data_IF_292434746101
#
_entry.id   IF_292434746101
#
_cell.length_a   1.000
_cell.length_b   1.000
_cell.length_c   1.000
_cell.angle_alpha   90.00
_cell.angle_beta   90.00
_cell.angle_gamma   90.00
#
_symmetry.space_group_name_H-M   'P 1'
#
loop_
_entity.id
_entity.type
_entity.pdbx_description
1 polymer ?
#
# COMPACT_ATOMS: atom_id res chain seq x y z
N UNK A 1 -30.09 -12.52 -30.46
CA UNK A 1 -29.13 -11.52 -29.94
C UNK A 1 -28.69 -11.55 -28.50
N UNK A 2 -27.79 -11.99 -27.88
CA UNK A 2 -27.79 -12.59 -26.36
C UNK A 2 -26.98 -11.14 -25.85
N UNK A 3 -27.60 -10.74 -24.81
CA UNK A 3 -27.57 -9.46 -23.54
C UNK A 3 -25.90 -9.30 -24.03
N UNK A 4 -25.43 -8.13 -23.52
CA UNK A 4 -24.78 -6.88 -23.60
C UNK A 4 -24.21 -7.34 -22.16
N UNK A 5 -22.94 -8.68 -21.67
CA UNK A 5 -23.07 -8.86 -20.39
C UNK A 5 -21.88 -7.38 -19.70
N UNK A 6 -22.03 -6.49 -19.56
CA UNK A 6 -21.29 -5.74 -18.61
C UNK A 6 -20.58 -6.25 -17.93
N UNK A 7 -19.25 -6.43 -17.93
CA UNK A 7 -18.12 -6.98 -17.45
C UNK A 7 -18.21 -5.79 -16.11
N UNK A 8 -18.54 -6.80 -14.55
CA UNK A 8 -18.85 -5.82 -13.56
C UNK A 8 -17.50 -5.51 -13.14
N UNK A 9 -16.32 -4.60 -13.63
CA UNK A 9 -15.43 -3.79 -13.12
C UNK A 9 -15.28 -3.86 -11.33
N UNK A 10 -15.12 -4.46 -11.24
CA UNK A 10 -15.12 -4.77 -9.48
C UNK A 10 -13.95 -3.84 -8.37
N UNK A 11 -14.89 -2.80 -8.18
CA UNK A 11 -14.45 -1.77 -7.48
C UNK A 11 -14.30 -2.69 -5.80
N UNK A 12 -13.75 -2.93 -5.16
CA UNK A 12 -14.09 -3.66 -3.56
C UNK A 12 -12.85 -2.72 -2.73
N UNK A 13 -13.39 -2.63 -1.63
CA UNK A 13 -12.99 -1.66 -0.14
C UNK A 13 -12.91 -3.37 0.93
N UNK A 14 -11.74 -3.30 1.74
CA UNK A 14 -11.58 -4.35 2.51
C UNK A 14 -10.88 -3.62 3.75
N UNK A 15 -11.95 -2.21 4.47
CA UNK A 15 -11.34 -1.70 5.64
C UNK A 15 -10.34 -2.51 6.64
N UNK A 16 -11.34 -4.08 7.00
CA UNK A 16 -10.28 -4.70 7.66
C UNK A 16 -8.87 -5.04 8.11
N UNK A 17 -8.73 -4.87 6.73
CA UNK A 17 -7.34 -5.19 5.71
C UNK A 17 -6.48 -4.11 5.54
N UNK A 18 -7.49 -2.62 5.64
CA UNK A 18 -6.96 -1.46 5.57
C UNK A 18 -6.86 -0.91 4.41
N UNK A 19 -7.54 -2.01 3.35
CA UNK A 19 -7.56 -1.56 1.89
C UNK A 19 -8.81 -0.79 1.08
N UNK A 20 -8.52 0.56 1.29
CA UNK A 20 -9.72 1.50 0.51
C UNK A 20 -10.17 1.45 -0.83
N UNK A 21 -9.31 0.74 -1.66
CA UNK A 21 -9.96 0.49 -2.89
C UNK A 21 -8.97 -0.42 -3.56
N UNK A 22 -9.66 -1.49 -4.43
CA UNK A 22 -8.61 -2.37 -5.25
C UNK A 22 -9.53 -1.96 -6.73
N UNK A 23 -8.73 -1.78 -7.78
CA UNK A 23 -9.41 -2.36 -8.83
C UNK A 23 -8.72 -3.42 -9.95
N UNK A 24 -9.76 -3.80 -10.82
CA UNK A 24 -9.02 -5.05 -11.52
C UNK A 24 -9.25 -4.30 -12.99
N UNK A 25 -7.52 -4.20 -13.30
CA UNK A 25 -7.40 -3.45 -14.31
C UNK A 25 -7.73 -4.38 -15.60
N UNK A 26 -7.98 -5.59 -15.53
CA UNK A 26 -8.37 -6.50 -16.54
C UNK A 26 -9.23 -7.67 -16.39
N UNK A 27 -9.72 -8.39 -16.77
CA UNK A 27 -11.16 -9.17 -16.40
C UNK A 27 -10.53 -10.50 -16.60
N UNK A 28 -9.35 -10.71 -17.24
CA UNK A 28 -8.54 -11.86 -17.37
C UNK A 28 -7.04 -11.83 -16.44
N UNK A 29 -7.11 -11.07 -16.06
CA UNK A 29 -5.92 -11.11 -15.13
C UNK A 29 -5.80 -10.67 -13.98
N UNK A 30 -4.79 -11.41 -12.83
CA UNK A 30 -4.49 -11.36 -11.55
C UNK A 30 -3.86 -10.05 -11.02
N UNK A 31 -4.10 -8.71 -12.35
CA UNK A 31 -3.24 -7.55 -12.42
C UNK A 31 -3.98 -6.40 -11.37
N UNK A 32 -4.04 -5.95 -10.23
CA UNK A 32 -5.17 -4.66 -9.51
C UNK A 32 -4.52 -3.66 -9.34
N UNK A 33 -5.09 -2.69 -9.47
CA UNK A 33 -4.82 -1.60 -8.77
C UNK A 33 -5.60 -1.34 -7.11
N UNK A 34 -4.25 -1.23 -6.50
CA UNK A 34 -4.74 -1.34 -5.10
C UNK A 34 -4.40 -0.06 -4.06
N UNK A 35 -5.63 0.13 -3.48
CA UNK A 35 -4.92 1.47 -2.60
C UNK A 35 -4.83 0.74 -0.98
N UNK A 36 -4.55 1.29 -0.50
CA UNK A 36 -4.15 0.63 1.15
C UNK A 36 -4.12 1.38 1.98
N UNK A 37 -3.77 1.18 3.45
CA UNK A 37 -3.69 2.44 4.02
C UNK A 37 -2.22 2.05 4.79
N UNK A 38 -1.08 2.65 4.69
CA UNK A 38 -0.06 2.54 5.69
C UNK A 38 0.26 2.31 6.60
N UNK A 39 0.89 1.78 7.80
CA UNK A 39 1.08 1.25 8.91
C UNK A 39 1.77 1.83 9.89
N UNK A 40 1.13 2.46 10.69
CA UNK A 40 1.80 3.64 11.40
C UNK A 40 3.38 3.30 12.04
N UNK A 41 4.46 4.06 12.13
CA UNK A 41 5.48 3.83 12.79
C UNK A 41 6.01 3.13 13.92
N UNK A 42 5.08 3.53 14.92
CA UNK A 42 4.56 2.40 16.12
C UNK A 42 4.26 1.35 16.06
N UNK A 43 3.21 1.05 15.03
CA UNK A 43 2.58 -0.43 14.77
C UNK A 43 4.04 -1.43 13.88
N UNK A 44 4.77 -0.83 12.89
CA UNK A 44 5.54 -1.26 12.18
C UNK A 44 6.65 -1.84 13.48
N UNK A 45 7.15 -1.02 14.28
CA UNK A 45 8.10 -1.49 15.04
C UNK A 45 7.58 -2.20 16.43
N UNK A 46 6.33 -2.39 17.01
CA UNK A 46 6.04 -3.09 17.78
C UNK A 46 5.05 -4.51 17.62
N UNK A 47 5.01 -5.11 16.25
CA UNK A 47 4.38 -5.41 15.65
C UNK A 47 2.67 -5.54 16.14
N UNK A 48 2.19 -4.37 16.19
CA UNK A 48 0.49 -4.43 16.54
C UNK A 48 0.10 -3.36 15.25
N UNK A 49 -0.06 -4.51 14.09
CA UNK A 49 0.02 -3.37 12.52
C UNK A 49 -1.12 -2.63 12.47
N UNK A 50 -1.15 -1.54 13.10
CA UNK A 50 -1.77 -0.41 12.98
C UNK A 50 -2.09 0.48 11.98
N UNK A 51 -3.31 0.65 11.15
CA UNK A 51 -3.30 1.53 9.67
C UNK A 51 -2.78 3.05 10.42
N UNK A 52 -2.55 3.53 9.76
CA UNK A 52 -2.28 5.44 9.49
C UNK A 52 -3.44 5.80 8.86
N UNK A 53 -4.58 7.07 9.88
CA UNK A 53 -5.26 7.31 9.87
C UNK A 53 -5.53 8.26 8.47
N UNK A 54 -4.45 8.24 7.80
CA UNK A 54 -4.50 9.05 7.00
C UNK A 54 -3.46 9.11 4.91
N UNK A 55 -2.11 7.85 5.43
CA UNK A 55 -1.30 7.44 4.51
C UNK A 55 -1.91 6.51 3.63
N UNK A 56 -2.05 6.70 2.45
CA UNK A 56 -2.36 5.62 1.91
C UNK A 56 -1.23 5.28 1.07
N UNK A 57 -1.10 3.90 0.60
CA UNK A 57 -0.26 3.79 -0.35
C UNK A 57 -0.76 2.78 -1.55
N UNK A 58 -0.28 3.41 -2.82
CA UNK A 58 -0.98 3.39 -3.99
C UNK A 58 -0.18 1.84 -4.46
N UNK A 59 -0.29 0.81 -5.13
CA UNK A 59 0.64 -0.22 -5.45
C UNK A 59 -0.19 -1.12 -7.11
N UNK A 60 0.74 -1.40 -7.85
CA UNK A 60 0.44 -1.74 -9.09
C UNK A 60 0.66 -3.47 -8.94
N UNK A 61 -0.48 -4.61 -8.64
CA UNK A 61 0.39 -6.04 -8.77
C UNK A 61 -0.42 -6.93 -8.59
N UNK A 62 -0.36 -7.62 -7.98
CA UNK A 62 -1.31 -8.78 -7.63
C UNK A 62 -2.35 -8.76 -7.19
N UNK A 63 -3.88 -8.95 -7.38
CA UNK A 63 -5.08 -8.82 -6.64
C UNK A 63 -5.07 -9.79 -5.39
N UNK A 64 -4.13 -10.50 -5.17
CA UNK A 64 -4.10 -11.35 -4.19
C UNK A 64 -3.23 -10.73 -3.35
N UNK A 65 -2.97 -9.63 -3.30
CA UNK A 65 -2.14 -8.90 -2.32
C UNK A 65 -2.84 -8.32 -1.06
N UNK A 66 -2.18 -8.86 0.04
CA UNK A 66 -2.18 -8.88 1.72
C UNK A 66 -1.32 -7.37 1.91
N UNK A 67 -1.85 -6.10 2.96
CA UNK A 67 -1.02 -5.26 2.94
C UNK A 67 -0.08 -5.99 4.53
N UNK A 68 -0.83 -6.78 5.12
CA UNK A 68 -0.44 -6.97 6.82
C UNK A 68 0.55 -8.42 6.04
N UNK A 69 0.95 -8.61 4.64
CA UNK A 69 2.18 -9.73 4.36
C UNK A 69 3.45 -9.44 4.82
N UNK A 70 3.93 -9.99 5.21
CA UNK A 70 5.62 -9.93 5.28
C UNK A 70 6.48 -9.18 4.73
N UNK A 71 6.49 -9.45 3.98
CA UNK A 71 6.88 -8.91 2.21
C UNK A 71 6.83 -7.05 2.46
N UNK A 72 5.61 -6.77 2.30
CA UNK A 72 4.80 -5.31 2.45
C UNK A 72 5.57 -4.73 4.01
N UNK A 73 5.32 -4.95 5.26
CA UNK A 73 5.23 -5.04 6.38
C UNK A 73 6.75 -4.74 7.04
N UNK A 74 8.12 -5.55 6.27
CA UNK A 74 9.34 -5.52 6.04
C UNK A 74 9.75 -4.16 5.26
N UNK A 75 9.08 -3.83 3.79
CA UNK A 75 9.50 -2.74 3.02
C UNK A 75 8.93 -1.43 3.85
N UNK A 76 7.73 -1.15 4.16
CA UNK A 76 7.26 -0.01 4.70
C UNK A 76 8.31 0.27 6.10
N UNK A 77 8.60 -0.75 7.15
CA UNK A 77 9.89 -0.81 7.81
C UNK A 77 11.14 -0.26 7.68
N UNK A 78 11.35 -0.55 6.41
CA UNK A 78 12.62 -0.46 5.88
C UNK A 78 12.89 1.25 5.24
N UNK A 79 11.76 1.77 4.87
CA UNK A 79 11.29 3.03 4.15
C UNK A 79 11.66 4.06 5.37
N UNK A 80 11.01 3.35 6.86
CA UNK A 80 10.92 4.91 8.05
C UNK A 80 12.58 4.75 8.57
N UNK A 81 13.05 3.59 8.28
CA UNK A 81 14.73 3.62 9.08
C UNK A 81 15.50 3.85 7.49
N UNK A 82 15.23 4.29 6.79
CA UNK A 82 16.29 4.94 5.50
C UNK A 82 15.73 6.72 6.23
N UNK A 83 14.98 7.04 5.99
CA UNK A 83 14.30 8.23 6.79
C UNK A 83 14.83 8.83 8.01
N UNK A 84 15.32 8.15 8.72
CA UNK A 84 15.84 8.22 10.09
C UNK A 84 17.86 8.28 10.22
N UNK A 85 18.34 7.56 8.47
CA UNK A 85 19.78 7.60 8.21
C UNK A 85 20.08 8.64 7.04
N UNK A 86 19.10 9.82 6.97
CA UNK A 86 19.28 11.15 6.08
C UNK A 86 19.48 12.45 6.86
N UNK A 87 20.06 11.97 7.94
CA UNK A 87 20.19 13.18 9.46
C UNK A 87 21.16 13.58 9.37
N UNK A 88 22.08 13.23 8.51
CA UNK A 88 23.49 14.07 8.63
C UNK A 88 22.99 15.42 8.00
N UNK A 89 23.19 16.59 8.78
CA UNK A 89 23.80 18.07 8.02
C UNK A 89 24.59 18.63 7.16
N UNK A 90 24.11 19.25 6.46
CA UNK A 90 25.16 19.95 5.52
C UNK A 90 24.58 21.60 5.27
N UNK A 91 24.53 22.16 7.14
CA UNK A 91 25.00 23.22 7.17
C UNK A 91 25.99 23.81 6.59
N UNK A 92 26.50 24.56 5.89
CA UNK A 92 27.85 25.53 5.46
C UNK A 92 28.43 25.32 4.79
N UNK A 93 28.72 26.38 3.57
CA UNK A 93 30.02 27.27 3.39
C UNK A 93 30.70 27.50 2.05
N UNK A 94 30.85 28.30 1.62
CA UNK A 94 31.94 28.51 0.53
C UNK A 94 31.61 28.76 -1.31
N UNK A 95 31.45 29.61 -1.67
CA UNK A 95 32.42 31.07 -2.29
C UNK A 95 32.05 31.74 -2.86
#
# INVERSE_FOLDING_TARGET
MPQANAEEMGIMADLENGIVFKEVSDVDSNYCHIKYMAFTERGLKSGDLEFHPSEVIDRYGSCSFDPKGSEEVKKQLAMINQVSGDGSDESGSGD
#
